data_IF_312110600530
#
_entry.id   IF_312110600530
#
_cell.length_a   1.000
_cell.length_b   1.000
_cell.length_c   1.000
_cell.angle_alpha   90.00
_cell.angle_beta   90.00
_cell.angle_gamma   90.00
#
_symmetry.space_group_name_H-M   'P 1'
#
loop_
_entity.id
_entity.type
_entity.pdbx_description
1 polymer ?
#
# COMPACT_ATOMS: atom_id res chain seq x y z
N UNK A 1 -35.37 -16.84 -56.27
CA UNK A 1 -36.19 -16.24 -54.97
C UNK A 1 -35.55 -16.46 -53.61
N UNK A 2 -34.57 -17.35 -53.70
CA UNK A 2 -34.06 -17.80 -52.10
C UNK A 2 -33.04 -16.46 -51.91
N UNK A 3 -32.27 -15.48 -52.72
CA UNK A 3 -31.36 -15.17 -52.25
C UNK A 3 -32.05 -13.76 -51.37
N UNK A 4 -33.42 -13.27 -52.12
CA UNK A 4 -34.16 -11.82 -51.14
C UNK A 4 -34.64 -12.14 -49.95
N UNK A 5 -34.76 -13.40 -49.68
CA UNK A 5 -35.27 -14.41 -48.35
C UNK A 5 -34.24 -14.50 -47.60
N UNK A 6 -32.82 -14.58 -47.99
CA UNK A 6 -31.22 -15.24 -47.02
C UNK A 6 -31.45 -13.56 -46.98
N UNK A 7 -31.03 -12.23 -47.57
CA UNK A 7 -31.09 -11.03 -47.23
C UNK A 7 -32.11 -10.32 -46.12
N UNK A 8 -33.40 -10.88 -46.27
CA UNK A 8 -34.12 -10.23 -45.68
C UNK A 8 -33.89 -10.75 -44.26
N UNK A 9 -33.61 -11.92 -43.90
CA UNK A 9 -33.21 -12.79 -42.90
C UNK A 9 -32.19 -12.51 -42.24
N UNK A 10 -30.84 -11.91 -42.64
CA UNK A 10 -29.73 -11.70 -42.19
C UNK A 10 -29.87 -9.97 -41.92
N UNK A 11 -30.71 -9.35 -42.51
CA UNK A 11 -31.19 -8.22 -41.91
C UNK A 11 -31.41 -8.03 -40.74
N UNK A 12 -32.81 -9.20 -40.62
CA UNK A 12 -33.65 -9.31 -38.81
C UNK A 12 -32.83 -9.70 -37.78
N UNK A 13 -31.31 -10.35 -38.28
CA UNK A 13 -30.95 -11.04 -37.31
C UNK A 13 -29.98 -10.21 -36.72
N UNK A 14 -29.62 -9.15 -38.02
CA UNK A 14 -28.63 -8.08 -37.52
C UNK A 14 -29.24 -7.20 -36.57
N UNK A 15 -30.47 -6.82 -36.87
CA UNK A 15 -31.06 -5.61 -36.36
C UNK A 15 -31.82 -6.12 -34.64
N UNK A 16 -31.84 -7.81 -34.97
CA UNK A 16 -31.78 -8.52 -33.63
C UNK A 16 -30.58 -8.68 -32.67
N UNK A 17 -29.31 -8.69 -33.08
CA UNK A 17 -28.41 -8.05 -32.47
C UNK A 17 -27.68 -6.64 -32.10
N UNK A 18 -28.11 -6.07 -32.71
CA UNK A 18 -27.70 -4.58 -32.61
C UNK A 18 -28.94 -4.13 -31.66
N UNK A 19 -30.40 -4.47 -31.82
CA UNK A 19 -31.52 -4.08 -30.71
C UNK A 19 -30.66 -4.90 -29.17
N UNK A 20 -30.04 -6.21 -28.77
CA UNK A 20 -29.53 -6.56 -27.58
C UNK A 20 -28.12 -6.03 -26.94
N UNK A 21 -27.67 -5.53 -27.38
CA UNK A 21 -27.02 -4.49 -26.99
C UNK A 21 -27.50 -3.03 -26.47
N UNK A 22 -28.05 -3.01 -25.38
CA UNK A 22 -28.75 -2.18 -24.36
C UNK A 22 -28.13 -0.77 -24.37
N UNK A 23 -28.42 -0.02 -24.82
CA UNK A 23 -27.67 1.39 -24.80
C UNK A 23 -27.95 2.05 -23.25
N UNK A 24 -26.65 1.43 -22.99
CA UNK A 24 -26.41 1.63 -21.66
C UNK A 24 -25.96 3.00 -21.44
N UNK A 25 -26.73 3.84 -20.98
CA UNK A 25 -26.64 5.63 -20.62
C UNK A 25 -26.01 5.75 -19.31
N UNK A 26 -25.36 6.83 -19.38
CA UNK A 26 -24.29 7.07 -18.53
C UNK A 26 -24.53 7.62 -17.30
N UNK A 27 -26.49 8.05 -17.23
CA UNK A 27 -27.31 8.73 -16.55
C UNK A 27 -28.07 7.40 -15.54
N UNK A 28 -27.52 6.03 -16.18
CA UNK A 28 -28.65 4.71 -15.48
C UNK A 28 -27.14 4.37 -14.39
N UNK A 29 -26.03 4.16 -14.53
CA UNK A 29 -24.56 4.63 -13.21
C UNK A 29 -24.98 5.50 -12.39
N UNK A 30 -25.58 6.46 -12.35
CA UNK A 30 -25.71 7.61 -11.92
C UNK A 30 -26.75 7.59 -10.94
N UNK A 31 -27.84 6.99 -11.07
CA UNK A 31 -29.18 6.51 -10.06
C UNK A 31 -28.74 5.05 -9.64
N UNK A 32 -27.92 4.77 -9.42
CA UNK A 32 -27.14 3.41 -8.72
C UNK A 32 -27.19 3.64 -7.34
N UNK A 33 -28.05 2.88 -6.54
CA UNK A 33 -27.83 3.03 -5.17
C UNK A 33 -26.78 3.02 -4.19
N UNK A 34 -26.63 4.22 -3.56
CA UNK A 34 -24.76 3.76 -2.78
C UNK A 34 -24.93 2.70 -2.00
N UNK A 35 -24.06 2.12 -2.21
CA UNK A 35 -23.72 0.47 -1.20
C UNK A 35 -23.97 1.67 0.47
N UNK A 36 -24.48 0.64 1.30
CA UNK A 36 -24.73 0.70 3.07
C UNK A 36 -23.25 0.93 3.14
N UNK A 37 -23.45 1.09 4.95
CA UNK A 37 -22.42 0.99 5.32
C UNK A 37 -21.75 0.02 5.43
N UNK A 38 -22.75 -1.45 5.97
CA UNK A 38 -22.59 -2.24 5.77
C UNK A 38 -22.12 -2.88 4.81
N UNK A 39 -22.30 -3.20 3.83
CA UNK A 39 -22.03 -3.62 2.55
C UNK A 39 -20.62 -3.01 2.34
N UNK A 40 -20.20 -2.03 2.03
CA UNK A 40 -18.88 -1.42 2.40
C UNK A 40 -18.02 -2.10 3.59
N UNK A 41 -18.27 -1.99 4.29
CA UNK A 41 -17.87 -3.01 5.32
C UNK A 41 -17.22 -4.15 5.26
N UNK A 42 -18.73 -4.49 5.12
CA UNK A 42 -18.49 -6.62 4.35
C UNK A 42 -17.57 -6.75 2.73
N UNK A 43 -17.48 -5.58 1.84
CA UNK A 43 -17.10 -5.55 0.97
C UNK A 43 -15.18 -4.74 1.01
N UNK A 44 -15.05 -4.79 2.19
CA UNK A 44 -13.76 -4.10 2.89
C UNK A 44 -12.59 -5.45 2.88
N UNK A 45 -11.74 -5.03 2.51
CA UNK A 45 -10.32 -5.98 2.07
C UNK A 45 -10.39 -7.09 3.43
N UNK A 46 -11.16 -6.93 4.34
CA UNK A 46 -11.07 -7.74 5.64
C UNK A 46 -12.47 -8.55 5.95
N UNK A 47 -12.89 -9.02 4.70
CA UNK A 47 -14.22 -9.73 4.55
C UNK A 47 -14.21 -11.04 4.79
N UNK A 48 -14.81 -11.75 6.16
CA UNK A 48 -14.56 -13.10 7.07
C UNK A 48 -13.37 -13.47 7.67
N UNK A 49 -12.23 -12.05 7.70
CA UNK A 49 -10.89 -13.00 8.59
C UNK A 49 -11.47 -13.03 10.05
N UNK A 50 -11.61 -13.89 10.84
CA UNK A 50 -11.55 -13.83 12.51
C UNK A 50 -10.53 -13.54 13.27
N UNK A 51 -9.61 -13.88 12.68
CA UNK A 51 -8.33 -13.63 13.58
C UNK A 51 -6.79 -12.64 12.64
N UNK A 52 -6.62 -11.57 13.10
CA UNK A 52 -5.92 -10.69 12.76
C UNK A 52 -4.37 -11.47 13.67
N UNK A 53 -3.40 -12.18 12.91
CA UNK A 53 -1.91 -12.60 13.81
C UNK A 53 -1.08 -11.93 13.23
N UNK A 54 -0.62 -10.62 14.03
CA UNK A 54 0.81 -10.17 13.25
C UNK A 54 1.97 -10.67 14.63
N UNK A 55 2.58 -10.96 13.86
CA UNK A 55 4.04 -11.48 14.89
C UNK A 55 5.37 -10.75 14.45
N UNK A 56 5.63 -10.64 14.96
CA UNK A 56 7.29 -9.81 14.99
C UNK A 56 8.29 -10.10 15.76
N UNK A 57 9.34 -10.68 14.93
CA UNK A 57 10.74 -10.92 15.89
C UNK A 57 11.51 -10.34 15.74
N UNK A 58 12.50 -9.98 16.41
CA UNK A 58 13.87 -8.72 16.11
C UNK A 58 14.76 -9.53 17.46
N UNK A 59 16.11 -9.97 16.47
CA UNK A 59 17.16 -10.08 17.73
C UNK A 59 18.06 -9.81 16.70
N UNK A 60 18.52 -8.81 17.84
CA UNK A 60 19.69 -7.78 18.05
C UNK A 60 21.19 -8.98 18.90
N UNK A 61 22.10 -8.90 18.08
CA UNK A 61 23.31 -9.61 18.63
C UNK A 61 24.19 -8.66 18.78
N UNK A 62 25.26 -8.07 19.45
CA UNK A 62 26.43 -7.44 19.22
C UNK A 62 27.71 -8.20 20.57
N UNK A 63 28.67 -8.23 19.50
CA UNK A 63 30.02 -8.79 20.53
C UNK A 63 30.63 -7.93 20.14
N UNK A 64 31.65 -6.80 21.37
CA UNK A 64 32.38 -5.62 21.23
C UNK A 64 33.92 -6.41 21.94
N UNK A 65 34.72 -6.44 21.47
CA UNK A 65 35.96 -6.95 22.23
C UNK A 65 37.05 -6.06 21.63
N UNK A 66 38.24 -6.44 21.89
CA UNK A 66 39.71 -6.17 21.72
C UNK A 66 39.68 -4.56 21.38
N UNK A 67 38.84 -3.39 21.62
CA UNK A 67 38.87 -2.30 21.74
C UNK A 67 40.02 -1.71 22.42
N UNK A 68 40.90 -1.11 21.64
CA UNK A 68 42.14 -0.36 21.92
C UNK A 68 42.48 0.86 21.17
N UNK A 69 42.27 2.25 21.88
CA UNK A 69 42.31 3.56 21.99
C UNK A 69 43.91 4.07 21.94
N UNK A 70 44.70 4.20 21.11
CA UNK A 70 46.06 4.82 21.15
C UNK A 70 46.58 6.42 20.41
N UNK A 71 47.14 7.29 21.24
CA UNK A 71 47.31 8.73 20.23
C UNK A 71 46.35 9.87 20.77
N UNK A 72 46.45 10.43 19.88
CA UNK A 72 45.32 11.83 20.53
C UNK A 72 44.04 11.44 19.95
N UNK A 73 43.16 11.06 20.27
CA UNK A 73 41.57 10.86 20.02
C UNK A 73 40.98 11.68 19.84
N UNK A 74 40.64 12.72 18.89
CA UNK A 74 39.80 13.65 18.41
C UNK A 74 38.63 12.79 17.88
N UNK A 75 37.07 12.79 18.51
CA UNK A 75 36.10 12.54 18.16
C UNK A 75 35.46 13.85 17.48
N UNK A 76 33.88 13.96 16.59
CA UNK A 76 33.57 15.32 16.02
C UNK A 76 32.11 15.29 17.01
N UNK A 77 31.53 16.17 16.11
CA UNK A 77 30.35 16.79 16.68
C UNK A 77 29.40 15.67 15.61
N UNK A 78 28.36 15.29 16.26
CA UNK A 78 27.27 15.62 15.92
C UNK A 78 25.99 16.50 15.79
N UNK A 79 25.76 16.93 14.19
CA UNK A 79 24.85 18.01 14.26
C UNK A 79 24.27 17.67 13.13
N UNK A 80 22.75 18.16 13.86
CA UNK A 80 21.61 18.04 12.70
C UNK A 80 21.16 19.51 12.49
N UNK A 81 20.88 19.93 11.37
CA UNK A 81 20.69 21.00 10.62
C UNK A 81 19.19 21.60 10.67
N UNK A 82 18.87 22.85 11.00
CA UNK A 82 17.57 23.14 11.02
C UNK A 82 16.94 23.01 9.93
N UNK A 83 15.61 22.56 10.36
CA UNK A 83 14.72 21.86 9.13
C UNK A 83 15.16 20.51 8.06
N UNK A 84 16.08 19.56 9.16
CA UNK A 84 16.08 18.51 8.90
C UNK A 84 15.42 17.55 8.55
N UNK A 85 14.06 17.33 9.19
CA UNK A 85 13.16 16.63 9.08
C UNK A 85 11.76 17.51 8.36
N UNK A 86 12.11 18.48 7.89
CA UNK A 86 11.00 19.60 7.42
C UNK A 86 10.21 18.96 6.63
N UNK A 87 8.74 19.19 6.61
CA UNK A 87 8.01 18.66 6.18
C UNK A 87 7.55 17.06 5.94
N UNK A 88 8.18 16.47 6.68
CA UNK A 88 8.31 15.00 6.97
C UNK A 88 7.21 14.40 7.10
N UNK A 89 6.72 13.13 6.58
CA UNK A 89 5.17 12.28 6.88
C UNK A 89 5.91 10.69 7.05
N UNK A 90 5.63 10.30 7.90
CA UNK A 90 5.86 8.79 8.31
C UNK A 90 7.04 8.59 9.39
N UNK A 91 8.39 7.88 9.08
CA UNK A 91 8.87 7.68 10.39
C UNK A 91 10.39 7.97 9.82
N UNK A 92 11.22 9.05 10.63
CA UNK A 92 12.38 9.14 10.90
C UNK A 92 13.55 9.04 11.97
N UNK A 93 14.48 7.83 11.66
CA UNK A 93 15.05 7.46 12.48
C UNK A 93 16.52 7.75 12.26
N UNK A 94 17.40 8.52 13.81
CA UNK A 94 18.41 8.96 13.22
C UNK A 94 19.13 8.48 14.52
N UNK A 95 20.70 7.94 14.12
CA UNK A 95 21.69 7.18 14.85
C UNK A 95 22.70 7.77 14.44
N UNK A 96 23.11 8.63 15.08
CA UNK A 96 24.82 9.71 15.12
C UNK A 96 25.31 8.82 16.22
N UNK A 97 26.54 8.86 16.16
CA UNK A 97 28.05 8.80 16.63
C UNK A 97 29.01 8.96 16.32
N UNK A 98 29.74 10.35 17.01
CA UNK A 98 30.89 10.66 16.75
C UNK A 98 31.99 9.99 17.55
N UNK A 99 31.89 8.68 18.51
CA UNK A 99 33.20 8.72 19.40
C UNK A 99 33.27 7.52 18.88
N UNK A 100 34.57 6.80 19.11
CA UNK A 100 35.09 5.71 18.49
C UNK A 100 34.25 4.20 19.49
N UNK A 101 35.01 2.97 18.73
CA UNK A 101 34.12 1.68 19.51
C UNK A 101 33.07 1.55 20.02
N UNK A 102 31.97 2.17 18.90
CA UNK A 102 30.74 1.99 19.58
C UNK A 102 29.84 1.08 18.81
N UNK A 103 29.10 0.32 18.91
CA UNK A 103 28.29 -0.60 18.28
C UNK A 103 26.70 -0.36 18.24
N UNK A 104 26.44 -0.02 17.00
CA UNK A 104 25.01 0.62 17.23
C UNK A 104 23.98 -0.49 16.52
N UNK A 105 23.20 -0.82 17.55
CA UNK A 105 21.56 -1.87 16.88
C UNK A 105 20.34 -0.72 17.29
N UNK A 106 19.99 -0.65 16.26
CA UNK A 106 18.56 -0.51 15.94
C UNK A 106 17.85 -1.14 15.12
N UNK A 107 16.67 -1.51 15.15
CA UNK A 107 15.60 -1.96 14.84
C UNK A 107 13.56 -1.09 14.89
N UNK A 108 13.71 -1.14 13.98
CA UNK A 108 12.04 -0.28 13.87
C UNK A 108 11.36 -1.05 13.00
N UNK A 109 10.81 -1.88 14.39
CA UNK A 109 9.59 -2.28 13.00
C UNK A 109 7.84 -1.18 13.21
N UNK A 110 7.08 -1.56 12.17
CA UNK A 110 6.53 -0.77 11.96
C UNK A 110 5.09 -2.08 11.23
N UNK A 111 4.42 -2.34 12.10
CA UNK A 111 3.17 -2.61 11.43
C UNK A 111 1.61 -1.86 11.39
N UNK A 112 1.33 -1.24 10.08
CA UNK A 112 0.09 -0.74 10.00
C UNK A 112 -1.01 -1.36 9.56
N UNK A 113 -1.96 -1.96 9.96
CA UNK A 113 -2.98 -2.42 9.87
C UNK A 113 -3.92 -1.25 9.51
N UNK A 114 -4.54 -0.88 8.15
CA UNK A 114 -5.77 0.50 7.83
C UNK A 114 -6.95 -0.56 8.21
N UNK A 115 -7.89 0.01 9.05
CA UNK A 115 -9.59 -0.91 8.79
C UNK A 115 -10.24 0.50 8.55
N UNK A 116 -10.98 0.46 7.16
CA UNK A 116 -11.60 1.03 6.38
C UNK A 116 -13.15 0.58 6.89
#
# INVERSE_FOLDING_TARGET
MGCVIRWKLKAALLALMLGATGLVSAEEWMDAAPLSADQLADSSGRQGIPLQLQINDNQQNANVSGNLLSGNVVTGDNSISDNAFGNMSGVATVIQNTGNQVVIQDSTQINILINQ
#
